data_IF_328410985192
#
_entry.id   IF_328410985192
#
_cell.length_a   1.000
_cell.length_b   1.000
_cell.length_c   1.000
_cell.angle_alpha   90.00
_cell.angle_beta   90.00
_cell.angle_gamma   90.00
#
_symmetry.space_group_name_H-M   'P 1'
#
loop_
_entity.id
_entity.type
_entity.pdbx_description
1 polymer ?
#
# COMPACT_ATOMS: atom_id res chain seq x y z
N UNK A 1 4.99 11.54 -20.07
CA UNK A 1 3.59 12.19 -19.95
C UNK A 1 3.15 11.48 -18.23
N UNK A 2 2.99 12.18 -17.35
CA UNK A 2 2.45 11.98 -16.25
C UNK A 2 0.62 12.58 -16.02
N UNK A 3 0.16 11.73 -15.18
CA UNK A 3 -1.25 11.52 -15.10
C UNK A 3 -1.57 11.58 -13.53
N UNK A 4 -2.95 12.10 -12.89
CA UNK A 4 -3.15 11.85 -11.43
C UNK A 4 -3.96 11.04 -11.44
N UNK A 5 -3.66 9.57 -10.93
CA UNK A 5 -4.81 8.56 -10.80
C UNK A 5 -5.98 8.82 -10.33
N UNK A 6 -7.21 8.49 -10.29
CA UNK A 6 -8.65 9.05 -10.12
C UNK A 6 -8.76 8.11 -8.59
N UNK A 7 -7.90 6.82 -8.47
CA UNK A 7 -7.97 6.32 -7.44
C UNK A 7 -7.19 6.20 -6.37
N UNK A 8 -5.87 6.73 -6.47
CA UNK A 8 -5.16 6.67 -5.23
C UNK A 8 -4.67 8.15 -5.37
N UNK A 9 -4.97 8.72 -6.21
CA UNK A 9 -4.78 10.11 -6.33
C UNK A 9 -2.85 10.64 -6.27
N UNK A 10 -2.47 9.12 -6.56
CA UNK A 10 -0.91 9.55 -6.88
C UNK A 10 -0.97 9.77 -8.66
N UNK A 11 0.53 10.07 -8.50
CA UNK A 11 1.15 10.76 -9.62
C UNK A 11 1.89 9.74 -10.26
N UNK A 12 1.49 9.66 -11.66
CA UNK A 12 1.82 8.22 -12.16
C UNK A 12 2.56 8.41 -13.80
N UNK A 13 3.86 8.23 -14.18
CA UNK A 13 3.83 7.44 -15.97
C UNK A 13 4.23 6.32 -16.11
N UNK A 14 3.34 5.64 -15.88
CA UNK A 14 2.43 4.19 -16.26
C UNK A 14 1.69 4.44 -17.44
N UNK A 15 0.92 3.01 -17.23
CA UNK A 15 -0.01 3.04 -18.15
C UNK A 15 -1.63 3.24 -17.57
N UNK A 16 -2.47 4.02 -18.37
CA UNK A 16 -3.25 4.17 -17.83
C UNK A 16 -4.29 3.83 -18.20
N UNK A 17 -5.97 3.72 -17.87
CA UNK A 17 -7.52 3.56 -18.42
C UNK A 17 -7.56 4.89 -18.89
N UNK A 18 -8.27 5.38 -19.64
CA UNK A 18 -8.95 6.88 -20.56
C UNK A 18 -10.37 6.83 -20.67
N UNK A 19 -11.34 7.02 -19.74
CA UNK A 19 -12.18 7.79 -19.86
C UNK A 19 -12.41 9.20 -19.73
N UNK A 20 -14.22 9.49 -20.12
CA UNK A 20 -14.58 11.27 -20.17
C UNK A 20 -14.02 11.98 -18.92
N UNK A 21 -14.09 11.18 -17.93
CA UNK A 21 -14.01 11.36 -16.67
C UNK A 21 -13.27 10.56 -15.38
N UNK A 22 -12.55 9.92 -16.29
CA UNK A 22 -11.69 8.65 -15.31
C UNK A 22 -10.46 8.74 -16.50
N UNK A 23 -9.29 8.79 -15.60
CA UNK A 23 -7.89 8.48 -15.23
C UNK A 23 -7.36 7.68 -14.14
N UNK A 24 -7.64 5.89 -14.84
CA UNK A 24 -6.80 5.08 -13.55
C UNK A 24 -5.67 4.78 -13.80
N UNK A 25 -4.60 4.47 -12.72
CA UNK A 25 -3.21 3.76 -13.11
C UNK A 25 -4.39 2.63 -13.69
N UNK A 26 -2.88 1.57 -14.06
CA UNK A 26 -3.30 0.41 -14.53
C UNK A 26 -3.46 -0.34 -12.81
N UNK A 27 -2.68 -0.45 -11.70
CA UNK A 27 -2.49 -0.80 -10.73
C UNK A 27 -3.93 -0.55 -10.20
N UNK A 28 -4.57 0.35 -9.93
CA UNK A 28 -5.45 0.89 -9.17
C UNK A 28 -6.85 -0.02 -10.01
N UNK A 29 -6.98 0.08 -11.54
CA UNK A 29 -7.76 -0.47 -12.24
C UNK A 29 -7.76 -2.27 -11.82
N UNK A 30 -6.53 -2.78 -11.75
CA UNK A 30 -6.50 -4.15 -11.66
C UNK A 30 -6.93 -4.61 -10.38
N UNK A 31 -7.34 -3.81 -9.49
CA UNK A 31 -7.78 -4.46 -8.54
C UNK A 31 -9.76 -5.06 -8.45
N UNK A 32 -9.54 -6.23 -8.16
CA UNK A 32 -10.94 -7.10 -8.62
C UNK A 32 -11.38 -7.34 -6.79
N UNK A 33 -12.59 -7.49 -6.82
CA UNK A 33 -13.36 -7.92 -5.45
C UNK A 33 -13.82 -8.87 -5.61
N UNK A 34 -13.64 -9.89 -4.71
CA UNK A 34 -12.76 -10.03 -3.61
C UNK A 34 -11.37 -9.15 -3.85
N UNK A 35 -10.79 -8.18 -2.70
CA UNK A 35 -9.30 -8.25 -3.06
C UNK A 35 -8.72 -8.92 -2.10
N UNK A 36 -7.90 -9.64 -2.41
CA UNK A 36 -7.17 -10.66 -1.40
C UNK A 36 -5.64 -9.91 -1.32
N UNK A 37 -5.08 -9.60 -0.12
CA UNK A 37 -4.19 -8.64 0.19
C UNK A 37 -2.86 -9.26 1.16
N UNK A 38 -2.01 -8.90 1.60
CA UNK A 38 -1.15 -10.30 1.89
C UNK A 38 -0.98 -9.48 3.35
N UNK A 39 -1.65 -8.37 3.72
CA UNK A 39 -1.19 -7.70 4.60
C UNK A 39 -2.37 -8.00 6.03
N UNK A 40 -3.73 -8.46 5.29
CA UNK A 40 -4.91 -9.35 6.39
C UNK A 40 -5.24 -10.42 5.88
N UNK A 41 -4.05 -11.50 5.67
CA UNK A 41 -4.20 -13.02 4.86
C UNK A 41 -5.34 -13.83 4.99
N UNK A 42 -5.84 -13.25 6.18
CA UNK A 42 -7.29 -14.38 6.62
C UNK A 42 -8.47 -13.46 5.99
N UNK A 43 -8.79 -12.32 5.76
CA UNK A 43 -9.87 -11.77 5.35
C UNK A 43 -9.91 -11.47 3.98
N UNK A 44 -10.62 -11.27 3.15
CA UNK A 44 -10.89 -10.59 1.65
C UNK A 44 -11.18 -8.88 2.19
N UNK A 45 -10.52 -8.21 1.26
CA UNK A 45 -11.56 -6.24 1.41
C UNK A 45 -12.42 -6.53 0.23
N UNK A 46 -13.00 -5.79 0.38
CA UNK A 46 -14.17 -5.07 -0.45
C UNK A 46 -14.31 -3.60 -0.86
N UNK A 47 -14.47 -3.03 -2.32
CA UNK A 47 -14.84 -1.62 -2.54
C UNK A 47 -15.61 -0.71 -2.03
N UNK A 48 -15.55 -0.11 -1.24
CA UNK A 48 -16.24 0.89 -0.15
C UNK A 48 -16.42 2.21 -0.81
N UNK A 49 -17.26 3.17 -1.88
CA UNK A 49 -17.00 3.82 -2.37
C UNK A 49 -17.95 4.95 -1.89
N UNK A 50 -19.49 5.11 -1.30
CA UNK A 50 -20.21 5.88 -0.95
C UNK A 50 -20.59 6.26 0.25
N UNK A 51 -20.00 5.65 1.54
CA UNK A 51 -21.57 6.09 2.59
C UNK A 51 -19.92 6.24 4.10
N UNK A 52 -18.79 6.54 3.54
CA UNK A 52 -17.81 7.06 5.13
C UNK A 52 -16.79 7.25 4.86
N UNK A 53 -15.73 7.86 5.72
CA UNK A 53 -14.37 7.76 5.51
C UNK A 53 -13.72 6.51 6.69
N UNK A 54 -12.73 6.22 6.33
CA UNK A 54 -11.88 4.93 7.24
C UNK A 54 -10.52 6.09 7.31
N UNK A 55 -9.92 5.15 8.12
CA UNK A 55 -8.20 5.57 8.70
C UNK A 55 -8.09 3.92 8.15
N UNK A 56 -6.94 4.16 6.81
CA UNK A 56 -5.98 3.25 6.54
C UNK A 56 -4.97 2.49 7.41
N UNK A 57 -4.81 1.56 7.22
CA UNK A 57 -3.97 0.63 8.94
C UNK A 57 -2.28 0.54 8.18
N UNK A 58 -2.07 1.13 6.76
CA UNK A 58 -1.00 1.32 6.40
C UNK A 58 -0.47 3.01 6.83
N UNK A 59 -0.67 4.10 6.29
CA UNK A 59 -0.55 4.84 6.32
C UNK A 59 -0.91 6.08 7.58
N UNK A 60 -2.00 5.40 8.08
CA UNK A 60 -3.07 6.33 9.01
C UNK A 60 -3.56 7.60 8.81
N UNK A 61 -3.97 7.78 6.98
CA UNK A 61 -4.59 8.78 6.77
C UNK A 61 -5.90 8.61 6.26
N UNK A 62 -6.81 9.48 6.99
CA UNK A 62 -8.52 9.53 6.22
C UNK A 62 -8.42 8.88 4.68
N UNK A 63 -9.46 8.10 4.07
CA UNK A 63 -9.68 7.47 2.73
C UNK A 63 -11.16 7.73 2.72
N UNK A 64 -11.46 8.29 1.89
CA UNK A 64 -13.23 8.17 1.02
C UNK A 64 -13.16 6.70 0.25
N UNK A 65 -11.94 6.78 -0.24
CA UNK A 65 -12.21 5.51 -1.25
C UNK A 65 -10.99 4.11 -1.22
N UNK A 66 -11.82 3.15 -0.27
CA UNK A 66 -11.34 2.20 0.67
C UNK A 66 -11.30 1.17 0.16
N UNK A 67 -10.49 -0.17 0.52
CA UNK A 67 -11.03 -1.45 0.54
C UNK A 67 -10.76 -1.98 2.37
N UNK A 68 -12.22 -2.27 2.44
CA UNK A 68 -12.80 -2.77 4.14
C UNK A 68 -12.35 -4.20 3.95
N UNK A 69 -12.63 -4.52 4.98
CA UNK A 69 -13.02 -6.02 5.54
C UNK A 69 -14.04 -5.85 6.50
N UNK A 70 -15.14 -6.96 5.75
CA UNK A 70 -16.80 -6.80 6.30
C UNK A 70 -17.19 -7.91 6.76
N UNK A 71 -15.86 -8.97 7.61
CA UNK A 71 -16.41 -9.46 8.37
C UNK A 71 -16.31 -9.13 9.77
N UNK A 72 -17.17 -9.59 10.84
CA UNK A 72 -17.62 -8.61 12.43
C UNK A 72 -16.72 -8.66 13.25
N UNK A 73 -16.95 -6.99 13.83
CA UNK A 73 -15.78 -6.64 14.73
C UNK A 73 -14.14 -6.24 13.81
N UNK A 74 -13.99 -6.96 12.94
CA UNK A 74 -12.94 -6.66 11.61
C UNK A 74 -13.02 -4.90 11.67
N UNK A 75 -12.21 -3.95 11.67
CA UNK A 75 -12.01 -2.68 10.98
C UNK A 75 -10.87 -2.33 10.43
N UNK A 76 -10.69 -3.79 9.42
CA UNK A 76 -9.30 -3.39 8.11
C UNK A 76 -9.76 -2.29 7.62
N UNK A 77 -8.71 -1.68 6.91
CA UNK A 77 -9.19 -0.59 5.86
C UNK A 77 -7.92 -0.25 5.17
N UNK A 78 -7.30 -0.20 3.64
CA UNK A 78 -6.74 0.20 3.35
C UNK A 78 -7.32 1.01 2.47
N UNK A 79 -6.53 2.59 1.98
CA UNK A 79 -6.58 3.55 0.88
C UNK A 79 -6.03 2.90 -0.37
N UNK A 80 -6.45 2.77 -1.91
CA UNK A 80 -6.05 2.73 -2.97
C UNK A 80 -4.53 3.03 -3.28
N UNK A 81 -3.60 3.53 -2.86
CA UNK A 81 -2.09 4.07 -2.25
C UNK A 81 -1.50 3.03 -1.67
N UNK A 82 -2.19 2.35 -0.71
CA UNK A 82 -1.31 1.52 0.25
C UNK A 82 -1.23 0.40 -0.55
N UNK A 83 -2.85 -0.22 -0.74
CA UNK A 83 -2.86 -1.69 -1.25
C UNK A 83 -2.49 -1.47 -2.96
N UNK A 84 -2.07 -0.80 -3.27
CA UNK A 84 -0.96 -0.82 -4.64
C UNK A 84 0.51 -0.80 -4.39
N UNK A 85 0.91 -0.75 -3.03
CA UNK A 85 2.22 -0.46 -2.89
C UNK A 85 2.59 -1.83 -3.17
N UNK A 86 3.82 -2.22 -3.84
CA UNK A 86 4.48 -3.57 -4.55
C UNK A 86 4.73 -4.02 -3.22
N UNK A 87 4.53 -5.69 -3.55
CA UNK A 87 5.64 -6.32 -2.39
C UNK A 87 6.94 -6.42 -2.88
N UNK A 88 7.49 -6.45 -3.71
CA UNK A 88 8.55 -6.04 -3.41
C UNK A 88 9.33 -4.91 -4.65
N UNK A 89 10.41 -4.17 -4.01
CA UNK A 89 11.56 -3.02 -5.07
C UNK A 89 12.26 -3.10 -4.95
N UNK A 90 13.06 -2.95 -6.33
CA UNK A 90 14.03 -3.59 -6.32
C UNK A 90 15.12 -1.72 -6.71
N UNK A 91 15.82 -1.35 -5.73
CA UNK A 91 16.52 -0.21 -5.95
C UNK A 91 17.91 -0.12 -6.96
N UNK A 92 18.07 0.98 -8.17
CA UNK A 92 18.77 1.00 -8.86
C UNK A 92 20.69 0.54 -8.49
N UNK A 93 20.45 0.39 -7.39
CA UNK A 93 22.06 0.65 -6.56
C UNK A 93 22.43 -0.77 -6.05
N UNK A 94 21.36 -1.24 -5.34
CA UNK A 94 21.18 -2.32 -4.91
C UNK A 94 20.89 -3.96 -5.63
N UNK A 95 21.93 -4.89 -5.39
CA UNK A 95 20.83 -5.68 -6.11
C UNK A 95 20.00 -6.87 -5.31
N UNK A 96 19.73 -6.62 -3.88
CA UNK A 96 19.02 -6.81 -3.26
C UNK A 96 17.89 -6.26 -3.21
N UNK A 97 16.72 -7.12 -3.72
CA UNK A 97 15.32 -6.55 -3.54
C UNK A 97 14.57 -6.04 -2.02
N UNK A 98 14.16 -5.02 -2.07
CA UNK A 98 13.23 -4.72 -0.68
C UNK A 98 12.06 -4.92 -0.98
N UNK A 99 11.93 -5.84 0.15
CA UNK A 99 10.06 -6.30 0.64
C UNK A 99 9.25 -5.62 1.47
N UNK A 100 8.43 -5.72 1.40
CA UNK A 100 7.26 -4.87 1.85
C UNK A 100 6.98 -5.56 3.40
N UNK A 101 7.18 -4.98 4.69
CA UNK A 101 6.96 -5.69 5.88
C UNK A 101 5.81 -4.90 6.50
N UNK A 102 4.71 -5.82 7.19
CA UNK A 102 3.25 -5.32 7.48
C UNK A 102 3.57 -5.02 9.02
N UNK A 103 4.65 -5.01 9.54
CA UNK A 103 4.46 -5.39 11.09
C UNK A 103 4.50 -6.24 11.77
N UNK A 104 4.34 -6.96 11.03
CA UNK A 104 4.49 -8.82 12.06
C UNK A 104 5.83 -9.41 11.98
N UNK A 105 6.51 -8.75 11.35
CA UNK A 105 7.87 -9.74 11.18
C UNK A 105 8.87 -9.16 11.56
N UNK A 106 9.10 -7.88 12.43
CA UNK A 106 10.46 -6.82 12.52
C UNK A 106 10.61 -6.84 13.76
N UNK A 107 11.31 -8.55 14.39
CA UNK A 107 12.22 -8.61 15.30
C UNK A 107 13.40 -7.72 15.74
N UNK A 108 13.33 -6.56 15.77
CA UNK A 108 14.89 -5.66 15.67
C UNK A 108 14.46 -4.07 15.74
N UNK A 109 15.11 -3.11 15.80
CA UNK A 109 15.14 -1.66 15.48
C UNK A 109 15.97 -1.41 14.17
N UNK A 110 14.94 -0.76 13.00
CA UNK A 110 15.67 -1.14 11.78
C UNK A 110 15.61 0.83 11.80
N UNK A 111 16.56 1.32 11.15
CA UNK A 111 16.57 2.18 10.32
C UNK A 111 16.05 3.12 9.09
N UNK A 112 15.50 4.01 8.87
CA UNK A 112 15.48 4.04 7.45
C UNK A 112 16.53 4.60 6.80
N UNK A 113 17.03 4.21 5.68
CA UNK A 113 18.22 4.84 5.20
C UNK A 113 17.84 6.26 4.14
N UNK A 114 16.77 6.55 4.24
CA UNK A 114 16.63 7.85 3.16
C UNK A 114 16.73 8.80 4.26
N UNK A 115 15.87 8.94 5.23
CA UNK A 115 15.62 10.01 6.19
C UNK A 115 16.63 9.81 7.80
N UNK A 116 17.25 8.83 7.77
CA UNK A 116 17.71 8.17 9.29
C UNK A 116 17.09 8.28 10.24
N UNK A 117 15.70 8.04 10.03
CA UNK A 117 14.95 7.63 11.68
C UNK A 117 14.74 6.13 11.55
N UNK A 118 14.78 6.48 13.39
CA UNK A 118 13.91 4.40 12.99
C UNK A 118 12.94 4.56 12.75
N UNK A 119 12.55 3.46 11.99
CA UNK A 119 11.36 2.47 11.46
C UNK A 119 10.52 2.11 12.31
N UNK A 120 9.02 2.63 13.05
CA UNK A 120 8.04 1.64 13.58
C UNK A 120 7.72 0.40 13.25
N UNK A 121 8.63 -0.88 14.10
CA UNK A 121 8.01 -2.02 13.60
C UNK A 121 6.39 -2.56 13.30
N UNK A 122 6.07 -1.75 13.75
CA UNK A 122 4.59 -1.74 14.09
C UNK A 122 3.84 -1.14 12.62
N UNK A 123 4.50 -0.63 12.14
CA UNK A 123 4.03 0.22 10.67
C UNK A 123 4.54 -0.60 9.44
N UNK A 124 3.93 -0.25 7.88
CA UNK A 124 4.44 -0.98 7.16
C UNK A 124 6.23 -0.06 6.49
N UNK A 125 6.60 -1.28 6.47
CA UNK A 125 8.15 -0.77 6.07
C UNK A 125 8.48 -1.22 4.82
N UNK A 126 9.72 -0.98 4.45
CA UNK A 126 10.58 -1.84 3.32
C UNK A 126 11.66 -2.52 4.45
N UNK A 127 12.25 -3.77 4.00
CA UNK A 127 13.71 -4.32 4.27
C UNK A 127 14.23 -4.94 3.36
N UNK A 128 15.40 -5.11 3.65
CA UNK A 128 16.46 -6.45 2.67
C UNK A 128 16.09 -7.42 3.17
N UNK A 129 15.82 -9.17 2.60
CA UNK A 129 15.95 -10.02 3.39
C UNK A 129 17.33 -10.30 4.40
N UNK A 130 18.73 -9.60 4.25
CA UNK A 130 19.47 -9.60 4.96
C UNK A 130 19.56 -8.52 6.28
N UNK A 131 18.82 -7.91 6.57
CA UNK A 131 18.13 -6.64 6.69
C UNK A 131 19.21 -5.29 7.18
N UNK A 132 20.00 -5.36 6.25
CA UNK A 132 20.82 -4.06 5.83
C UNK A 132 20.47 -2.80 6.05
N UNK A 133 19.45 -3.23 4.55
CA UNK A 133 18.88 -1.76 4.06
C UNK A 133 17.37 -1.59 4.37
N UNK A 134 16.92 -0.61 5.15
CA UNK A 134 14.83 -0.68 5.14
C UNK A 134 14.52 0.82 5.00
N UNK A 135 13.75 0.93 4.75
CA UNK A 135 12.58 2.45 4.50
C UNK A 135 11.48 2.30 4.80
N UNK A 136 10.95 3.51 4.72
CA UNK A 136 9.81 3.93 5.75
C UNK A 136 8.19 3.37 4.16
#
# INVERSE_FOLDING_TARGET
DYFRCNGCDIMSNGFRYQGERMNLDVRCVSISEPFDHPSHPQHLLYFISRDGTGICNCCNNSTSKMLKCIEDKCVFVLDFKCATLPQEVKHRVDDHPLTLCYGEKADGKYWCDICEKETNPKTWFYTSQDHRASLH
#
